data_IF_393152307605
#
_entry.id   IF_393152307605
#
_cell.length_a   1.000
_cell.length_b   1.000
_cell.length_c   1.000
_cell.angle_alpha   90.00
_cell.angle_beta   90.00
_cell.angle_gamma   90.00
#
_symmetry.space_group_name_H-M   'P 1'
#
loop_
_entity.id
_entity.type
_entity.pdbx_description
1 polymer ?
#
# COMPACT_ATOMS: atom_id res chain seq x y z
N UNK A 1 26.51 -23.85 1.69
CA UNK A 1 26.70 -22.76 2.75
C UNK A 1 25.23 -22.33 4.00
N UNK A 2 25.72 -22.47 4.76
CA UNK A 2 24.46 -22.17 5.99
C UNK A 2 24.42 -20.55 6.30
N UNK A 3 23.11 -20.10 6.08
CA UNK A 3 22.96 -18.81 6.00
C UNK A 3 22.85 -18.11 7.57
N UNK A 4 23.93 -17.74 8.36
CA UNK A 4 24.77 -17.39 9.26
C UNK A 4 23.52 -16.37 9.44
N UNK A 5 23.35 -15.63 8.89
CA UNK A 5 22.26 -14.18 9.49
C UNK A 5 21.11 -14.29 9.17
N UNK A 6 20.19 -14.24 9.73
CA UNK A 6 18.76 -14.15 9.42
C UNK A 6 18.33 -12.71 9.71
N UNK A 7 19.46 -11.91 10.11
CA UNK A 7 19.19 -10.34 9.82
C UNK A 7 19.38 -10.13 8.92
N UNK A 8 20.09 -10.71 7.90
CA UNK A 8 20.69 -10.16 6.24
C UNK A 8 19.28 -10.38 5.02
N UNK A 9 18.49 -11.90 5.74
CA UNK A 9 17.78 -11.92 4.77
C UNK A 9 16.59 -11.08 4.65
N UNK A 10 16.31 -10.92 5.79
CA UNK A 10 14.94 -9.30 6.44
C UNK A 10 15.21 -8.44 5.56
N UNK A 11 16.50 -7.99 5.75
CA UNK A 11 16.87 -6.51 5.18
C UNK A 11 16.95 -6.38 3.53
N UNK A 12 17.08 -7.60 2.99
CA UNK A 12 17.57 -7.87 1.38
C UNK A 12 15.80 -8.21 0.86
N UNK A 13 14.88 -8.33 1.65
CA UNK A 13 13.11 -8.42 1.36
C UNK A 13 12.81 -7.09 1.72
N UNK A 14 13.35 -6.67 2.84
CA UNK A 14 12.75 -4.93 3.17
C UNK A 14 13.03 -3.85 2.17
N UNK A 15 14.54 -4.66 1.49
CA UNK A 15 15.69 -3.44 0.73
C UNK A 15 14.25 -3.28 -0.73
N UNK A 16 13.93 -4.63 -1.41
CA UNK A 16 13.10 -4.77 -2.77
C UNK A 16 11.75 -4.29 -2.29
N UNK A 17 11.16 -4.57 -1.09
CA UNK A 17 10.27 -3.64 -0.58
C UNK A 17 10.09 -2.16 -0.74
N UNK A 18 11.30 -1.84 -0.21
CA UNK A 18 11.51 -0.31 -0.20
C UNK A 18 11.49 0.40 -2.01
N UNK A 19 12.40 -0.83 -2.71
CA UNK A 19 12.22 0.03 -4.63
C UNK A 19 10.69 -0.45 -5.03
N UNK A 20 10.30 -1.84 -4.55
CA UNK A 20 8.83 -1.24 -5.02
C UNK A 20 7.92 -0.26 -5.06
N UNK A 21 7.95 -0.47 -3.49
CA UNK A 21 6.71 0.55 -3.12
C UNK A 21 7.03 2.18 -2.74
N UNK A 22 8.53 2.92 -3.03
CA UNK A 22 9.23 3.84 -3.34
C UNK A 22 8.63 4.42 -4.69
N UNK A 23 8.58 3.31 -5.78
CA UNK A 23 8.40 3.90 -7.21
C UNK A 23 6.73 3.96 -7.09
N UNK A 24 5.72 3.15 -6.10
CA UNK A 24 4.34 3.31 -6.41
C UNK A 24 4.27 4.74 -5.68
N UNK A 25 4.94 5.18 -4.81
CA UNK A 25 4.05 6.00 -3.78
C UNK A 25 4.71 7.65 -4.43
N UNK A 26 6.39 7.15 -5.30
CA UNK A 26 6.93 8.16 -6.32
C UNK A 26 5.86 8.69 -7.29
N UNK A 27 4.94 7.76 -7.72
CA UNK A 27 3.67 8.63 -8.53
C UNK A 27 2.99 9.94 -8.34
N UNK A 28 3.42 10.41 -7.07
CA UNK A 28 2.83 11.63 -6.92
C UNK A 28 3.46 12.64 -7.15
N UNK A 29 5.08 12.89 -7.30
CA UNK A 29 5.75 13.67 -7.67
C UNK A 29 5.48 13.22 -9.34
N UNK A 30 5.82 12.18 -10.13
CA UNK A 30 5.57 11.96 -11.21
C UNK A 30 4.37 12.69 -12.05
N UNK A 31 3.07 12.59 -10.88
CA UNK A 31 1.91 13.61 -11.50
C UNK A 31 2.08 14.23 -11.66
N UNK A 32 2.56 15.51 -10.74
CA UNK A 32 3.35 16.84 -10.68
C UNK A 32 4.09 17.19 -12.34
N UNK A 33 4.52 16.40 -12.53
CA UNK A 33 5.89 16.45 -13.62
C UNK A 33 5.07 16.22 -14.73
N UNK A 34 4.18 15.59 -14.91
CA UNK A 34 3.44 15.00 -16.28
C UNK A 34 2.39 16.48 -16.35
N UNK A 35 1.87 16.43 -15.27
CA UNK A 35 0.81 17.73 -15.39
C UNK A 35 1.31 18.69 -15.89
N UNK A 36 2.80 19.33 -15.78
CA UNK A 36 3.56 20.25 -15.97
C UNK A 36 3.85 19.83 -17.83
N UNK A 37 4.10 18.90 -17.78
CA UNK A 37 4.62 18.61 -19.61
C UNK A 37 3.20 18.50 -20.17
N UNK A 38 2.83 17.81 -20.17
CA UNK A 38 1.80 17.63 -21.40
C UNK A 38 0.22 18.31 -20.79
N UNK A 39 -0.01 19.07 -20.26
CA UNK A 39 -1.47 20.12 -19.00
C UNK A 39 -2.53 19.22 -19.21
N UNK A 40 -2.37 17.92 -18.70
CA UNK A 40 -3.66 16.65 -18.28
C UNK A 40 -4.52 16.87 -17.73
N UNK A 41 -5.43 16.75 -17.42
CA UNK A 41 -6.63 16.50 -16.58
C UNK A 41 -5.68 15.87 -15.41
N UNK A 42 -5.88 16.39 -14.10
CA UNK A 42 -5.70 15.59 -12.70
C UNK A 42 -6.38 13.91 -12.24
N UNK A 43 -7.89 14.08 -12.80
CA UNK A 43 -8.64 12.89 -13.49
C UNK A 43 -7.93 11.87 -14.12
N UNK A 44 -7.48 12.38 -15.01
CA UNK A 44 -6.51 11.53 -16.30
C UNK A 44 -5.88 10.87 -15.67
N UNK A 45 -4.74 11.34 -14.80
CA UNK A 45 -2.95 11.14 -14.19
C UNK A 45 -4.02 10.34 -13.10
N UNK A 46 -4.70 11.00 -11.99
CA UNK A 46 -5.22 9.76 -11.38
C UNK A 46 -6.28 8.74 -11.18
N UNK A 47 -6.34 8.43 -12.69
CA UNK A 47 -7.13 7.39 -13.19
C UNK A 47 -5.93 6.43 -14.06
N UNK A 48 -5.01 6.69 -14.10
CA UNK A 48 -3.60 5.57 -13.97
C UNK A 48 -3.54 4.87 -12.91
N UNK A 49 -3.44 5.67 -11.84
CA UNK A 49 -3.10 4.87 -10.50
C UNK A 49 -4.28 4.22 -9.93
N UNK A 50 -5.47 4.68 -10.57
CA UNK A 50 -6.94 3.52 -10.04
C UNK A 50 -6.54 2.76 -10.97
N UNK A 51 -6.21 2.52 -11.89
CA UNK A 51 -5.49 1.20 -12.90
C UNK A 51 -4.65 0.41 -12.03
N UNK A 52 -3.97 0.58 -12.00
CA UNK A 52 -2.88 0.52 -10.95
C UNK A 52 -3.14 -0.01 -9.84
N UNK A 53 -4.54 0.28 -8.90
CA UNK A 53 -4.98 -0.04 -7.99
C UNK A 53 -5.66 -1.32 -8.10
N UNK A 54 -6.32 -1.48 -9.03
CA UNK A 54 -7.27 -2.75 -9.36
C UNK A 54 -6.42 -3.21 -10.33
N UNK A 55 -5.51 -3.54 -10.94
CA UNK A 55 -4.44 -4.24 -11.22
C UNK A 55 -3.80 -4.89 -9.89
N UNK A 56 -3.44 -4.32 -9.42
CA UNK A 56 -3.15 -5.07 -7.63
C UNK A 56 -3.68 -5.70 -6.94
N UNK A 57 -5.58 -5.36 -6.93
CA UNK A 57 -6.36 -6.12 -6.07
C UNK A 57 -7.17 -7.19 -6.84
N UNK A 58 -6.87 -7.34 -8.34
CA UNK A 58 -6.77 -8.23 -8.87
C UNK A 58 -5.66 -9.38 -9.31
N UNK A 59 -4.80 -8.96 -9.20
CA UNK A 59 -3.71 -9.84 -9.23
C UNK A 59 -2.64 -10.66 -7.83
N UNK A 60 -3.15 -9.94 -6.73
CA UNK A 60 -2.66 -10.43 -5.49
C UNK A 60 -3.28 -11.36 -5.32
N UNK A 61 -4.42 -11.99 -5.39
CA UNK A 61 -5.04 -13.11 -5.06
C UNK A 61 -4.06 -14.51 -5.80
N UNK A 62 -3.94 -13.91 -7.14
CA UNK A 62 -3.38 -15.01 -8.18
C UNK A 62 -2.05 -14.97 -7.62
N UNK A 63 -1.24 -14.52 -7.64
CA UNK A 63 0.02 -14.37 -6.83
C UNK A 63 0.35 -15.26 -5.67
N UNK A 64 -1.07 -14.88 -4.71
CA UNK A 64 -0.59 -15.79 -3.03
C UNK A 64 -0.65 -17.63 -3.62
N UNK A 65 -1.59 -17.85 -4.70
CA UNK A 65 -1.45 -18.97 -5.53
C UNK A 65 -0.71 -19.46 -6.39
N UNK A 66 0.05 -18.71 -7.02
CA UNK A 66 1.53 -18.61 -7.76
C UNK A 66 2.53 -19.09 -6.78
N UNK A 67 2.38 -18.35 -5.57
CA UNK A 67 3.27 -18.55 -4.50
C UNK A 67 3.69 -20.06 -3.84
N UNK A 68 2.50 -20.52 -4.25
CA UNK A 68 1.97 -22.02 -3.57
C UNK A 68 2.98 -23.18 -5.17
N UNK A 69 3.48 -22.67 -5.88
CA UNK A 69 3.50 -23.19 -6.90
C UNK A 69 4.97 -23.13 -7.77
N UNK A 70 5.19 -21.88 -7.92
CA UNK A 70 6.89 -20.73 -7.74
C UNK A 70 7.17 -20.37 -6.74
N UNK A 71 8.52 -20.83 -6.54
CA UNK A 71 9.24 -19.81 -5.58
C UNK A 71 9.05 -18.44 -5.91
N UNK A 72 8.67 -18.19 -4.65
CA UNK A 72 8.41 -16.34 -3.87
C UNK A 72 9.71 -15.38 -4.67
N UNK A 73 10.92 -16.08 -4.38
CA UNK A 73 12.01 -15.48 -5.04
C UNK A 73 12.13 -15.49 -6.31
N UNK A 74 11.58 -16.15 -7.29
CA UNK A 74 11.82 -16.37 -8.26
C UNK A 74 10.53 -15.23 -8.99
N UNK A 75 9.49 -14.85 -8.21
CA UNK A 75 8.34 -14.21 -8.51
C UNK A 75 9.11 -12.96 -8.39
N UNK A 76 9.76 -12.60 -7.34
CA UNK A 76 10.38 -11.19 -7.08
C UNK A 76 11.28 -11.03 -8.14
N UNK A 77 11.69 -11.92 -8.97
CA UNK A 77 13.12 -11.74 -9.81
C UNK A 77 12.40 -11.12 -10.90
N UNK A 78 11.47 -12.11 -11.20
CA UNK A 78 10.44 -11.47 -12.91
C UNK A 78 10.01 -10.09 -12.33
N UNK A 79 9.45 -10.13 -11.34
CA UNK A 79 8.88 -9.03 -11.10
C UNK A 79 9.91 -7.77 -11.04
N UNK A 80 10.76 -7.62 -10.64
CA UNK A 80 12.42 -6.80 -10.83
C UNK A 80 12.50 -6.89 -12.38
N UNK A 81 12.22 -7.66 -13.09
CA UNK A 81 12.91 -7.55 -14.35
C UNK A 81 11.57 -6.49 -15.22
N UNK A 82 10.29 -7.37 -14.97
CA UNK A 82 9.35 -6.62 -15.53
C UNK A 82 9.39 -5.07 -14.62
N UNK A 83 9.00 -5.08 -13.58
CA UNK A 83 9.42 -3.55 -13.25
C UNK A 83 10.40 -2.24 -14.07
N UNK A 84 11.88 -2.77 -14.37
CA UNK A 84 12.45 -2.45 -14.67
C UNK A 84 12.29 -1.76 -15.84
N UNK A 85 12.06 -2.88 -16.72
CA UNK A 85 10.83 -2.60 -18.56
C UNK A 85 9.96 -2.14 -18.28
N UNK A 86 8.98 -1.95 -17.28
CA UNK A 86 7.61 -1.06 -17.48
C UNK A 86 8.09 -0.05 -16.88
N UNK A 87 9.20 0.98 -15.97
CA UNK A 87 9.75 2.01 -15.95
C UNK A 87 10.41 2.65 -16.85
N UNK A 88 11.26 1.64 -17.97
CA UNK A 88 11.63 2.24 -19.06
C UNK A 88 10.62 2.07 -20.25
N UNK A 89 9.63 1.80 -20.10
CA UNK A 89 8.31 2.10 -21.26
C UNK A 89 7.65 3.12 -20.29
N UNK A 90 7.56 3.63 -19.04
CA UNK A 90 7.14 4.67 -18.71
C UNK A 90 7.66 6.02 -19.02
N UNK A 91 9.67 5.87 -19.56
CA UNK A 91 10.29 6.87 -20.13
C UNK A 91 9.54 7.36 -21.42
N UNK A 92 8.97 6.85 -21.83
CA UNK A 92 8.44 6.67 -23.20
C UNK A 92 7.02 7.49 -23.71
N UNK A 93 6.50 7.16 -22.08
CA UNK A 93 4.75 8.30 -22.26
C UNK A 93 4.56 9.50 -23.04
N UNK A 94 3.83 9.37 -24.03
CA UNK A 94 3.59 10.27 -24.88
C UNK A 94 2.05 10.84 -25.02
N UNK A 95 1.06 9.92 -25.19
CA UNK A 95 -0.10 9.48 -24.61
C UNK A 95 -0.72 9.58 -23.61
N UNK A 96 -2.04 9.56 -23.31
CA UNK A 96 -2.69 9.19 -22.14
C UNK A 96 -3.06 7.70 -22.21
N UNK A 97 -2.99 6.61 -22.91
CA UNK A 97 -3.09 5.53 -23.09
C UNK A 97 -1.71 4.55 -22.76
N UNK A 98 -0.78 5.61 -22.80
CA UNK A 98 0.65 5.09 -22.29
C UNK A 98 0.80 5.00 -21.18
N UNK A 99 0.51 5.55 -20.20
CA UNK A 99 0.19 5.57 -19.20
C UNK A 99 -0.65 4.62 -18.56
N UNK A 100 -1.20 4.75 -18.96
CA UNK A 100 -2.41 3.45 -18.52
C UNK A 100 -1.74 2.25 -18.42
N UNK A 101 -1.21 1.83 -19.84
CA UNK A 101 -0.89 0.60 -19.87
C UNK A 101 0.46 0.19 -19.25
N UNK A 102 1.31 1.32 -18.90
CA UNK A 102 3.40 1.42 -19.09
C UNK A 102 2.67 1.40 -17.22
N UNK A 103 2.41 2.42 -16.65
CA UNK A 103 2.20 2.85 -15.23
C UNK A 103 1.69 1.55 -14.90
N UNK A 104 -0.10 2.13 -14.84
CA UNK A 104 -1.59 1.45 -14.52
C UNK A 104 -1.28 -0.08 -14.57
N UNK A 105 -0.64 -0.42 -15.70
CA UNK A 105 -0.87 -2.16 -15.78
C UNK A 105 0.84 -3.11 -15.51
N UNK A 106 1.80 -2.52 -16.38
CA UNK A 106 2.90 -2.81 -16.65
C UNK A 106 3.69 -2.99 -14.81
N UNK A 107 3.79 -1.96 -14.71
CA UNK A 107 4.51 -1.30 -13.61
C UNK A 107 3.88 -2.23 -12.54
N UNK A 108 2.55 -1.62 -12.35
CA UNK A 108 1.31 -2.23 -11.10
C UNK A 108 1.76 -4.17 -11.36
N UNK A 109 1.89 -4.59 -11.97
CA UNK A 109 2.29 -5.68 -12.22
C UNK A 109 3.65 -6.25 -11.59
N UNK A 110 4.83 -5.33 -12.27
CA UNK A 110 6.40 -5.39 -11.57
C UNK A 110 6.53 -5.46 -10.00
N UNK A 111 5.66 -3.94 -9.31
CA UNK A 111 5.25 -4.19 -7.90
C UNK A 111 4.96 -5.13 -7.65
N UNK A 112 3.90 -6.10 -8.23
CA UNK A 112 3.02 -6.78 -7.06
C UNK A 112 3.73 -7.99 -7.03
N UNK A 113 4.32 -8.30 -8.14
CA UNK A 113 5.00 -9.59 -8.34
C UNK A 113 6.68 -9.55 -7.41
N UNK A 114 7.01 -7.86 -6.86
CA UNK A 114 8.02 -7.89 -5.95
C UNK A 114 7.35 -7.57 -4.31
N UNK A 115 6.27 -7.41 -4.43
CA UNK A 115 5.78 -6.54 -3.27
C UNK A 115 5.55 -7.31 -2.38
N UNK A 116 4.40 -7.01 -1.37
CA UNK A 116 3.88 -8.02 -0.20
C UNK A 116 3.82 -9.23 -0.59
N UNK A 117 3.12 -10.01 -1.24
CA UNK A 117 2.56 -11.11 -0.96
C UNK A 117 3.61 -12.11 -0.80
N UNK A 118 4.50 -12.03 -2.06
CA UNK A 118 6.34 -12.92 -2.10
C UNK A 118 6.95 -12.88 -1.03
N UNK A 119 6.62 -11.11 -0.30
CA UNK A 119 7.86 -11.05 0.47
C UNK A 119 6.75 -11.72 1.78
N UNK A 120 5.59 -11.46 2.21
CA UNK A 120 5.11 -12.62 3.22
C UNK A 120 5.27 -14.14 3.52
N UNK A 121 5.18 -14.18 2.04
CA UNK A 121 5.46 -16.02 1.79
C UNK A 121 6.70 -16.45 2.08
N UNK A 122 7.68 -15.64 1.72
CA UNK A 122 9.06 -15.97 2.25
C UNK A 122 9.38 -15.67 3.97
N UNK A 123 8.36 -14.68 4.46
CA UNK A 123 9.00 -14.66 5.60
C UNK A 123 8.35 -15.82 6.48
N UNK A 124 7.05 -16.15 6.23
CA UNK A 124 6.62 -16.99 6.80
C UNK A 124 6.83 -18.73 6.91
N UNK A 125 7.45 -18.96 5.62
CA UNK A 125 8.26 -20.11 5.38
C UNK A 125 9.64 -20.17 6.62
N UNK A 126 9.95 -18.55 6.81
CA UNK A 126 11.20 -18.77 7.39
C UNK A 126 11.56 -18.96 8.65
N UNK A 127 10.47 -17.57 8.93
CA UNK A 127 10.39 -17.19 10.73
C UNK A 127 9.67 -17.36 11.54
N UNK A 128 9.12 -18.74 11.41
CA UNK A 128 7.58 -18.76 12.22
C UNK A 128 7.92 -19.03 13.58
N UNK A 129 8.84 -18.50 14.13
CA UNK A 129 8.54 -18.25 15.91
C UNK A 129 8.81 -16.64 16.20
N UNK A 130 8.93 -16.38 15.24
CA UNK A 130 9.38 -14.68 15.50
C UNK A 130 8.76 -13.73 14.24
N UNK A 131 7.52 -14.23 14.05
CA UNK A 131 7.01 -13.78 12.58
C UNK A 131 6.42 -12.68 12.37
N UNK A 132 5.86 -11.80 14.14
CA UNK A 132 5.80 -10.43 14.36
C UNK A 132 6.75 -9.69 14.13
N UNK A 133 7.83 -9.80 14.82
CA UNK A 133 9.05 -8.99 14.20
C UNK A 133 9.73 -9.10 13.08
N UNK A 134 9.49 -10.45 11.99
CA UNK A 134 10.11 -10.54 10.68
C UNK A 134 8.93 -9.49 9.67
N UNK A 135 7.99 -9.69 10.30
CA UNK A 135 6.69 -9.08 9.29
C UNK A 135 6.98 -7.19 9.47
N UNK A 136 7.58 -6.87 10.77
CA UNK A 136 7.80 -5.47 11.21
C UNK A 136 8.68 -4.90 10.80
N UNK A 137 9.84 -5.63 10.34
CA UNK A 137 11.21 -5.11 10.17
C UNK A 137 10.51 -5.26 8.32
N UNK A 138 9.70 -6.21 7.83
CA UNK A 138 9.98 -6.19 6.31
C UNK A 138 9.06 -4.84 5.82
N UNK A 139 7.72 -4.47 7.04
CA UNK A 139 7.05 -3.55 6.48
C UNK A 139 7.48 -2.22 6.72
N UNK A 140 8.94 -1.97 7.34
CA UNK A 140 9.61 -0.75 7.71
C UNK A 140 9.89 -0.24 6.48
N UNK A 141 10.28 -1.74 5.28
CA UNK A 141 11.12 -1.38 4.04
C UNK A 141 10.11 0.05 3.12
N UNK A 142 9.08 -0.09 3.15
CA UNK A 142 7.82 0.38 2.86
C UNK A 142 7.86 1.78 3.04
N UNK A 143 7.77 2.23 4.47
CA UNK A 143 8.55 3.52 4.63
C UNK A 143 9.84 3.85 3.97
N UNK A 144 10.73 3.09 4.74
CA UNK A 144 12.28 3.71 3.76
C UNK A 144 11.97 3.94 2.32
N UNK A 145 11.38 2.90 1.56
CA UNK A 145 10.97 3.44 -0.06
C UNK A 145 10.77 4.95 -0.14
N UNK A 146 9.48 5.32 1.20
CA UNK A 146 9.18 6.83 0.77
C UNK A 146 9.55 7.76 0.92
N UNK A 147 10.74 7.35 2.43
CA UNK A 147 11.44 8.63 2.62
C UNK A 147 12.80 8.48 1.36
N UNK A 148 13.44 7.65 0.87
CA UNK A 148 14.57 7.71 0.20
C UNK A 148 14.14 7.46 -1.31
N UNK A 149 13.17 7.03 -1.98
CA UNK A 149 12.70 6.75 -3.45
C UNK A 149 11.71 8.27 -4.12
N UNK A 150 10.92 8.79 -2.85
CA UNK A 150 10.02 9.38 -3.39
C UNK A 150 11.01 10.74 -3.45
N UNK A 151 11.75 11.43 -2.59
CA UNK A 151 12.81 12.42 -2.90
C UNK A 151 13.69 12.58 -3.96
N UNK A 152 13.95 11.13 -3.60
CA UNK A 152 15.60 11.07 -4.99
C UNK A 152 14.81 11.09 -6.44
N UNK A 153 13.30 10.73 -6.44
CA UNK A 153 12.63 10.65 -7.92
C UNK A 153 12.35 12.18 -8.30
N UNK A 154 11.90 12.90 -7.34
CA UNK A 154 12.28 14.23 -7.47
C UNK A 154 13.11 14.93 -7.69
N UNK A 155 14.07 14.49 -7.28
CA UNK A 155 15.69 15.33 -7.60
C UNK A 155 16.45 14.89 -8.77
N UNK A 156 16.05 13.59 -9.12
CA UNK A 156 16.16 13.47 -10.57
C UNK A 156 15.40 13.85 -11.33
N UNK A 157 14.02 14.20 -11.08
CA UNK A 157 12.97 14.85 -12.24
C UNK A 157 13.40 16.52 -12.47
N UNK A 158 14.37 17.06 -11.30
CA UNK A 158 14.82 18.40 -11.15
C UNK A 158 16.07 18.34 -12.21
N UNK A 159 16.73 17.33 -11.75
CA UNK A 159 17.73 17.79 -12.97
C UNK A 159 18.27 17.22 -13.93
N UNK A 160 17.31 15.94 -14.69
CA UNK A 160 17.12 15.05 -15.57
C UNK A 160 15.99 15.23 -16.51
N UNK A 161 14.99 15.33 -15.65
CA UNK A 161 13.66 15.43 -16.46
C UNK A 161 12.93 14.11 -16.08
N UNK A 162 11.40 14.00 -16.18
CA UNK A 162 10.88 12.71 -15.29
C UNK A 162 11.22 11.40 -16.14
N UNK A 163 11.38 11.84 -17.89
CA UNK A 163 11.87 10.80 -18.55
C UNK A 163 12.85 9.63 -18.06
N UNK A 164 13.93 10.70 -17.47
CA UNK A 164 15.39 10.37 -17.06
C UNK A 164 15.32 9.60 -15.78
N UNK A 165 14.50 10.04 -15.01
CA UNK A 165 13.97 9.66 -14.02
C UNK A 165 13.10 8.68 -13.65
N UNK A 166 12.76 8.03 -14.59
CA UNK A 166 11.88 6.87 -14.91
C UNK A 166 13.38 5.58 -15.37
N UNK A 167 13.97 6.22 -16.32
CA UNK A 167 15.13 5.50 -16.56
C UNK A 167 16.23 4.99 -15.23
N UNK A 168 16.76 6.08 -14.49
CA UNK A 168 17.42 6.16 -13.40
C UNK A 168 16.64 5.05 -12.52
N UNK A 169 15.37 5.11 -12.22
CA UNK A 169 14.90 4.12 -11.54
C UNK A 169 14.46 2.80 -11.80
N UNK A 170 14.44 2.45 -13.30
CA UNK A 170 14.79 0.87 -13.81
C UNK A 170 15.97 0.71 -13.39
N UNK A 171 17.07 1.45 -14.13
CA UNK A 171 18.61 0.60 -13.25
C UNK A 171 18.57 0.28 -12.25
N UNK A 172 18.33 1.43 -11.57
CA UNK A 172 18.44 0.55 -9.66
C UNK A 172 17.91 -0.23 -9.42
N UNK A 173 16.14 -0.36 -9.87
CA UNK A 173 15.35 -1.83 -9.44
C UNK A 173 16.40 -2.59 -10.15
N UNK A 174 16.79 -3.14 -11.67
CA UNK A 174 17.60 -3.92 -11.61
C UNK A 174 18.97 -3.95 -11.40
N UNK A 175 20.01 -3.26 -10.89
CA UNK A 175 20.79 -3.28 -10.34
C UNK A 175 20.31 -3.87 -8.67
N UNK A 176 19.58 -3.26 -7.88
CA UNK A 176 19.17 -3.93 -6.92
C UNK A 176 17.97 -5.07 -6.34
N UNK A 177 17.15 -5.32 -7.46
CA UNK A 177 16.25 -6.43 -6.67
C UNK A 177 16.54 -7.69 -7.94
N UNK A 178 17.37 -7.19 -8.88
CA UNK A 178 17.79 -9.25 -9.68
C UNK A 178 18.84 -9.74 -8.60
N UNK A 179 19.93 -9.20 -8.46
CA UNK A 179 20.77 -9.69 -7.45
C UNK A 179 20.36 -9.72 -5.90
N UNK A 180 19.24 -9.22 -5.53
CA UNK A 180 18.18 -9.30 -4.12
C UNK A 180 17.85 -10.72 -4.72
N UNK A 181 16.79 -10.88 -5.03
CA UNK A 181 15.88 -12.41 -5.87
C UNK A 181 16.92 -13.39 -5.63
N UNK A 182 17.79 -12.96 -6.78
CA UNK A 182 18.94 -14.47 -6.47
C UNK A 182 19.35 -14.94 -5.36
N UNK A 183 19.79 -13.74 -4.57
CA UNK A 183 20.32 -14.12 -3.19
C UNK A 183 18.87 -14.70 -2.22
N UNK A 184 17.91 -14.61 -2.21
CA UNK A 184 16.97 -14.78 -1.75
C UNK A 184 16.66 -16.53 -2.34
N UNK A 185 16.91 -16.85 -3.72
CA UNK A 185 16.79 -17.88 -4.13
C UNK A 185 17.52 -19.12 -3.46
N UNK A 186 18.81 -18.47 -4.02
CA UNK A 186 19.77 -19.56 -3.11
C UNK A 186 19.54 -20.02 -1.67
N UNK A 187 18.94 -18.98 -1.03
CA UNK A 187 19.02 -19.08 0.41
C UNK A 187 17.31 -20.00 0.69
N UNK A 188 16.72 -20.36 -0.24
CA UNK A 188 15.55 -20.75 -0.38
C UNK A 188 15.98 -22.53 -0.61
N UNK A 189 16.68 -22.85 -1.33
CA UNK A 189 17.38 -23.85 -1.84
C UNK A 189 18.26 -24.86 -0.84
N UNK A 190 18.62 -24.03 -0.19
CA UNK A 190 19.74 -24.23 0.87
C UNK A 190 19.17 -24.71 1.97
N UNK A 191 17.85 -24.30 2.13
CA UNK A 191 16.81 -24.53 3.63
C UNK A 191 16.66 -25.99 3.34
N UNK A 192 16.72 -27.04 4.51
CA UNK A 192 16.48 -28.03 4.91
C UNK A 192 14.87 -28.16 4.75
N UNK A 193 14.25 -28.64 4.07
CA UNK A 193 12.80 -29.07 4.28
C UNK A 193 11.45 -27.90 3.56
N UNK A 194 11.47 -27.29 2.68
CA UNK A 194 11.03 -26.31 1.49
C UNK A 194 10.16 -27.46 0.80
N UNK A 195 10.79 -28.45 0.76
CA UNK A 195 9.84 -29.54 -0.27
C UNK A 195 8.37 -30.29 1.26
N UNK A 196 8.37 -30.51 2.04
CA UNK A 196 7.25 -31.06 3.15
C UNK A 196 6.64 -29.82 3.60
N UNK A 197 6.62 -28.68 3.32
CA UNK A 197 6.03 -27.77 3.57
C UNK A 197 5.03 -27.27 2.29
N UNK A 198 4.83 -27.78 1.49
CA UNK A 198 4.26 -27.87 -0.12
C UNK A 198 2.65 -28.53 0.36
N UNK A 199 3.47 -30.11 0.59
CA UNK A 199 2.51 -31.15 0.78
C UNK A 199 1.50 -30.98 1.78
N UNK A 200 1.57 -30.36 2.95
CA UNK A 200 0.57 -29.50 3.98
C UNK A 200 -0.41 -28.73 4.05
N UNK A 201 -0.41 -28.01 3.31
CA UNK A 201 -1.12 -26.84 3.13
C UNK A 201 -2.28 -26.92 2.17
N UNK A 202 -2.97 -28.03 1.53
CA UNK A 202 -4.00 -28.05 0.79
C UNK A 202 -5.02 -28.66 1.93
N UNK A 203 -5.29 -28.11 2.78
CA UNK A 203 -6.67 -28.53 3.50
C UNK A 203 -7.36 -28.13 2.47
N UNK A 204 -8.55 -29.22 2.51
CA UNK A 204 -9.72 -28.93 1.90
C UNK A 204 -10.75 -28.00 2.10
N UNK A 205 -11.03 -27.81 0.84
CA UNK A 205 -11.90 -26.15 1.41
C UNK A 205 -13.16 -26.70 1.87
N UNK A 206 -13.21 -26.93 3.36
CA UNK A 206 -13.78 -27.58 3.78
C UNK A 206 -15.45 -26.84 3.71
N UNK A 207 -16.71 -27.29 3.55
CA UNK A 207 -17.95 -26.91 3.04
C UNK A 207 -18.40 -25.92 3.88
N UNK A 208 -17.82 -24.84 4.40
CA UNK A 208 -18.48 -23.77 4.96
C UNK A 208 -19.00 -22.77 4.10
N UNK A 209 -20.01 -23.11 3.72
CA UNK A 209 -21.32 -21.91 3.07
C UNK A 209 -20.98 -21.02 3.13
N UNK A 210 -20.58 -19.78 1.80
CA UNK A 210 -20.18 -18.52 2.29
C UNK A 210 -21.68 -17.38 2.32
N UNK A 211 -22.60 -18.36 2.32
CA UNK A 211 -23.97 -17.33 2.17
C UNK A 211 -24.13 -17.02 3.82
N UNK A 212 -23.75 -17.43 4.86
CA UNK A 212 -24.27 -16.64 6.33
C UNK A 212 -23.20 -15.42 5.94
N UNK A 213 -22.11 -15.57 5.61
CA UNK A 213 -20.94 -14.76 5.51
C UNK A 213 -21.54 -13.50 5.13
N UNK A 214 -21.99 -13.23 3.78
CA UNK A 214 -22.25 -12.79 2.74
C UNK A 214 -24.00 -11.95 3.63
N UNK A 215 -24.31 -12.93 4.29
CA UNK A 215 -25.54 -12.01 4.98
C UNK A 215 -25.14 -11.21 6.32
N UNK A 216 -23.84 -11.83 6.56
CA UNK A 216 -23.74 -10.76 7.76
C UNK A 216 -23.54 -9.29 7.73
N UNK A 217 -24.27 -8.71 8.67
CA UNK A 217 -24.10 -7.17 8.58
C UNK A 217 -22.43 -6.93 9.10
N UNK A 218 -21.92 -7.74 9.95
CA UNK A 218 -20.56 -7.50 10.38
C UNK A 218 -19.45 -7.60 9.14
N UNK A 219 -19.46 -7.95 8.17
CA UNK A 219 -19.26 -8.40 7.04
C UNK A 219 -18.89 -7.30 6.26
N UNK A 220 -20.06 -6.95 6.08
CA UNK A 220 -20.16 -5.69 4.98
C UNK A 220 -19.69 -4.08 6.03
N UNK A 221 -19.74 -4.40 7.06
CA UNK A 221 -19.01 -3.34 7.93
C UNK A 221 -17.69 -3.17 7.55
N UNK A 222 -17.34 -4.51 8.00
CA UNK A 222 -16.16 -4.29 8.02
C UNK A 222 -15.53 -3.99 6.34
N UNK A 223 -16.33 -4.55 5.31
CA UNK A 223 -15.67 -4.11 3.47
C UNK A 223 -15.62 -2.94 3.56
N UNK A 224 -16.79 -2.33 3.95
CA UNK A 224 -16.82 -0.40 4.06
C UNK A 224 -15.86 0.29 4.89
N UNK A 225 -15.55 -0.25 6.05
CA UNK A 225 -14.38 0.08 6.93
C UNK A 225 -12.89 0.03 5.97
N UNK A 226 -12.67 -1.06 5.20
CA UNK A 226 -11.32 -1.25 3.81
C UNK A 226 -11.34 -0.43 2.86
N UNK A 227 -13.19 0.04 2.52
CA UNK A 227 -13.11 0.56 1.37
C UNK A 227 -12.71 2.14 1.46
N UNK A 228 -14.02 2.65 2.71
CA UNK A 228 -13.21 3.85 3.09
C UNK A 228 -12.07 4.53 3.92
N UNK A 229 -11.35 3.57 4.46
CA UNK A 229 -9.96 3.96 4.95
C UNK A 229 -9.22 4.03 3.91
N UNK A 230 -9.54 3.28 3.16
CA UNK A 230 -7.88 3.23 1.55
C UNK A 230 -8.53 4.51 0.86
N UNK A 231 -10.14 4.94 0.34
CA UNK A 231 -10.42 6.05 -0.17
C UNK A 231 -9.82 6.97 0.60
N UNK A 232 -9.74 7.42 1.61
CA UNK A 232 -9.38 8.27 2.66
C UNK A 232 -7.78 8.47 2.47
N UNK A 233 -6.73 7.66 2.53
CA UNK A 233 -5.40 7.22 2.80
C UNK A 233 -5.06 7.84 1.48
N UNK A 234 -5.30 6.99 0.34
CA UNK A 234 -4.99 6.96 -1.36
C UNK A 234 -5.40 8.31 -1.61
N UNK A 235 -6.45 8.81 -1.70
CA UNK A 235 -6.63 10.41 -1.98
C UNK A 235 -5.62 11.39 -1.23
N UNK A 236 -5.28 11.14 -0.17
CA UNK A 236 -3.98 12.17 0.27
C UNK A 236 -2.81 11.70 -0.64
N UNK A 237 -2.18 10.44 -0.35
CA UNK A 237 -1.10 9.55 -0.56
C UNK A 237 -0.57 10.49 -2.64
N UNK A 238 -1.60 10.48 -3.43
CA UNK A 238 -1.67 10.70 -4.80
C UNK A 238 -1.70 12.40 -4.84
N UNK A 239 -2.68 12.95 -4.11
CA UNK A 239 -2.60 14.27 -4.15
C UNK A 239 -1.60 15.42 -3.93
N UNK A 240 -1.09 14.43 -2.44
CA UNK A 240 -0.31 15.69 -1.95
C UNK A 240 0.65 16.36 -2.15
N UNK A 241 1.25 16.04 -3.14
CA UNK A 241 2.41 16.50 -3.81
C UNK A 241 1.83 17.39 -4.61
N UNK A 242 0.90 17.34 -5.64
CA UNK A 242 0.16 18.72 -6.34
C UNK A 242 -0.30 19.24 -5.37
N UNK A 243 -1.07 19.31 -4.35
CA UNK A 243 -1.64 20.32 -3.33
C UNK A 243 -0.88 21.18 -2.96
N UNK A 244 0.27 20.37 -2.44
CA UNK A 244 1.50 21.59 -1.75
C UNK A 244 2.26 22.48 -2.77
N UNK A 245 2.29 21.83 -3.93
CA UNK A 245 2.55 22.73 -5.09
C UNK A 245 2.07 23.64 -5.36
N UNK A 246 0.62 23.46 -5.80
CA UNK A 246 -0.57 24.21 -5.89
C UNK A 246 -0.64 25.53 -5.23
N UNK A 247 -0.49 25.18 -3.38
CA UNK A 247 0.04 26.22 -2.74
C UNK A 247 1.54 27.17 -2.52
N UNK A 248 2.25 26.90 -3.34
CA UNK A 248 3.62 27.53 -3.14
C UNK A 248 4.68 26.67 -2.74
N UNK A 249 4.57 25.29 -2.30
CA UNK A 249 5.59 24.75 -2.00
C UNK A 249 6.15 23.82 -3.20
N UNK A 250 7.58 24.27 -3.12
CA UNK A 250 8.45 23.66 -3.59
C UNK A 250 8.92 21.91 -3.55
N UNK A 251 8.48 21.65 -5.19
CA UNK A 251 8.45 20.32 -5.65
C UNK A 251 9.28 19.31 -4.99
N UNK A 252 10.53 19.56 -4.59
CA UNK A 252 11.43 18.79 -3.64
C UNK A 252 11.08 18.83 -2.29
N UNK A 253 10.62 20.16 -1.70
CA UNK A 253 10.14 20.15 -0.18
C UNK A 253 8.75 19.08 -0.12
N UNK A 254 7.74 19.28 -1.36
CA UNK A 254 6.50 18.21 -1.12
C UNK A 254 7.09 17.10 -1.19
N UNK A 255 7.78 16.63 -1.73
CA UNK A 255 8.99 15.06 -1.88
C UNK A 255 9.41 14.80 -0.78
N UNK A 256 9.95 15.80 0.26
CA UNK A 256 10.57 14.93 1.11
C UNK A 256 9.43 15.42 2.74
N UNK A 257 7.99 15.79 2.34
CA UNK A 257 7.07 15.44 2.77
C UNK A 257 6.19 14.27 2.90
N UNK A 258 6.47 13.66 1.57
CA UNK A 258 5.89 12.01 1.44
C UNK A 258 6.68 11.32 2.01
N UNK A 259 8.68 11.25 2.49
CA UNK A 259 9.10 11.18 2.67
C UNK A 259 8.85 11.07 4.34
N UNK A 260 8.55 12.12 5.27
CA UNK A 260 8.34 12.09 6.48
C UNK A 260 7.31 11.46 6.56
N UNK A 261 6.44 11.13 5.90
CA UNK A 261 4.68 10.41 5.86
C UNK A 261 5.17 8.78 5.42
N UNK A 262 6.60 8.22 5.22
CA UNK A 262 7.14 7.44 5.03
C UNK A 262 7.94 6.95 6.40
N UNK A 263 8.17 7.84 7.21
CA UNK A 263 9.11 7.32 8.37
C UNK A 263 8.25 7.49 9.53
N UNK A 264 6.96 8.25 9.54
CA UNK A 264 6.36 8.09 10.52
C UNK A 264 4.99 6.76 10.28
N UNK A 265 5.11 6.44 9.16
CA UNK A 265 4.34 5.26 8.95
C UNK A 265 5.14 3.61 9.67
N UNK A 266 6.55 4.06 9.50
CA UNK A 266 7.53 2.77 10.09
C UNK A 266 6.91 3.06 11.95
N UNK A 267 6.70 3.64 12.59
CA UNK A 267 6.09 3.89 14.14
C UNK A 267 4.93 3.95 13.92
N UNK A 268 3.95 4.25 13.08
CA UNK A 268 2.32 3.62 13.26
C UNK A 268 2.08 2.78 12.79
N UNK A 269 2.71 2.06 11.44
CA UNK A 269 2.78 0.15 11.91
C UNK A 269 2.84 -0.65 13.02
N UNK A 270 3.95 -0.13 13.49
CA UNK A 270 4.99 -1.09 14.72
C UNK A 270 3.45 -0.52 15.85
N UNK A 271 3.24 0.60 16.13
CA UNK A 271 2.43 0.99 17.28
C UNK A 271 1.26 0.87 17.02
N UNK A 272 0.26 0.20 16.13
CA UNK A 272 -0.95 0.33 15.77
C UNK A 272 -1.02 -1.75 16.00
N UNK A 273 0.01 -2.17 15.32
CA UNK A 273 0.57 -3.60 15.70
C UNK A 273 0.61 -3.97 17.11
N UNK A 274 1.47 -3.68 18.20
CA UNK A 274 1.46 -3.63 19.42
C UNK A 274 0.18 -3.21 20.28
N UNK A 275 -0.78 -1.84 19.79
CA UNK A 275 -1.50 -1.57 20.15
C UNK A 275 -2.96 -2.77 20.58
N UNK A 276 -3.08 -3.24 19.15
CA UNK A 276 -3.79 -4.06 18.09
C UNK A 276 -3.85 -5.00 19.16
N UNK A 277 -2.70 -6.06 19.84
CA UNK A 277 -2.54 -6.83 20.79
C UNK A 277 -3.23 -6.82 21.81
N UNK A 278 -2.96 -5.76 22.56
CA UNK A 278 -3.29 -5.31 24.28
C UNK A 278 -4.51 -5.15 23.95
N UNK A 279 -5.17 -4.52 23.29
CA UNK A 279 -6.64 -3.41 23.22
C UNK A 279 -7.00 -4.29 21.76
N UNK A 280 -8.89 -3.71 22.32
CA UNK A 280 -9.67 -4.28 21.07
C UNK A 280 -9.62 -3.19 19.75
N UNK A 281 -9.14 -4.52 18.74
CA UNK A 281 -8.46 -4.18 17.06
C UNK A 281 -9.52 -3.02 16.83
N UNK A 282 -10.87 -3.03 17.23
CA UNK A 282 -11.75 -2.09 16.54
C UNK A 282 -11.44 -0.79 17.04
N UNK A 283 -11.11 -0.87 18.17
CA UNK A 283 -11.01 1.18 18.93
C UNK A 283 -9.80 1.28 18.15
N UNK A 284 -8.25 0.36 18.64
CA UNK A 284 -7.32 0.86 18.32
C UNK A 284 -7.49 1.50 16.67
N UNK A 285 -8.21 0.62 16.01
CA UNK A 285 -8.57 1.14 14.10
C UNK A 285 -9.07 2.35 14.37
N UNK A 286 -10.53 2.73 15.14
CA UNK A 286 -10.93 4.43 14.97
C UNK A 286 -10.03 5.22 15.59
N UNK A 287 -9.07 4.79 16.55
CA UNK A 287 -8.02 5.83 16.68
C UNK A 287 -7.28 6.09 15.63
N UNK A 288 -6.37 5.40 14.98
CA UNK A 288 -5.84 5.56 14.01
C UNK A 288 -6.79 6.16 12.77
N UNK A 289 -7.85 5.59 12.33
CA UNK A 289 -8.53 6.47 11.69
C UNK A 289 -9.18 8.14 11.95
N UNK A 290 -9.07 8.51 13.24
CA UNK A 290 -9.06 9.35 13.79
C UNK A 290 -8.03 10.13 13.53
N UNK A 291 -6.90 9.57 13.69
CA UNK A 291 -5.80 10.57 13.19
C UNK A 291 -4.95 10.70 11.75
N UNK A 292 -5.80 9.95 11.14
CA UNK A 292 -6.02 10.25 9.12
C UNK A 292 -6.52 11.09 8.84
N UNK A 293 -8.20 10.89 10.05
CA UNK A 293 -9.55 11.86 9.66
C UNK A 293 -8.52 13.74 10.22
N UNK A 294 -7.53 14.25 11.40
CA UNK A 294 -7.07 15.13 11.66
C UNK A 294 -5.79 15.27 11.03
N UNK A 295 -5.36 14.49 9.34
CA UNK A 295 -4.13 14.64 8.67
C UNK A 295 -5.23 15.15 7.71
N UNK A 296 -6.15 15.07 7.15
CA UNK A 296 -7.01 15.37 6.03
C UNK A 296 -7.36 16.83 6.45
N UNK A 297 -7.70 17.08 7.71
CA UNK A 297 -7.97 18.56 8.51
C UNK A 297 -6.48 18.99 8.76
N UNK A 298 -5.55 19.06 8.76
CA UNK A 298 -4.02 19.21 8.55
C UNK A 298 -3.69 19.56 7.29
N UNK A 299 -3.96 19.05 6.44
CA UNK A 299 -3.62 19.24 5.03
C UNK A 299 -4.64 20.74 4.47
N UNK A 300 -6.06 20.75 4.69
CA UNK A 300 -7.01 21.80 4.60
C UNK A 300 -6.05 22.99 5.12
N UNK A 301 -5.88 23.40 6.32
CA UNK A 301 -5.26 23.98 7.50
C UNK A 301 -4.05 24.52 6.35
N UNK A 302 -2.77 23.22 5.84
CA UNK A 302 -1.52 23.65 5.28
C UNK A 302 -2.21 24.39 4.32
N UNK A 303 -3.31 24.15 3.29
CA UNK A 303 -3.92 24.66 2.32
C UNK A 303 -4.16 26.56 2.41
N UNK A 304 -4.84 26.59 3.65
CA UNK A 304 -4.95 28.00 4.19
C UNK A 304 -3.41 29.06 4.86
N UNK A 305 -2.63 28.06 5.26
CA UNK A 305 -1.58 28.74 6.10
C UNK A 305 -0.06 27.38 5.27
N UNK A 306 0.37 27.84 4.91
CA UNK A 306 1.54 26.66 4.61
C UNK A 306 2.50 27.47 4.85
N UNK A 307 2.92 26.74 6.33
CA UNK A 307 4.29 27.02 7.26
C UNK A 307 4.67 25.62 7.00
N UNK A 308 5.80 25.40 7.17
CA UNK A 308 6.52 24.21 7.57
C UNK A 308 6.16 23.48 8.58
N UNK A 309 5.64 24.27 9.59
CA UNK A 309 5.24 23.36 11.00
C UNK A 309 3.65 22.44 10.23
N UNK A 310 2.86 23.05 9.16
CA UNK A 310 1.51 22.50 9.16
C UNK A 310 1.81 21.60 8.46
N UNK A 311 2.56 21.90 7.55
CA UNK A 311 2.98 20.78 6.91
C UNK A 311 3.65 19.36 6.99
N UNK A 312 4.83 19.54 7.85
CA UNK A 312 5.09 18.54 8.47
C UNK A 312 4.43 17.66 9.65
N UNK A 313 3.24 18.28 10.10
CA UNK A 313 2.29 18.10 11.41
C UNK A 313 1.66 17.16 10.17
N UNK A 314 1.02 17.97 9.38
CA UNK A 314 0.44 16.74 8.36
C UNK A 314 1.10 15.69 8.01
N UNK A 315 2.22 15.34 7.64
CA UNK A 315 2.55 14.51 7.43
C UNK A 315 3.35 13.03 8.39
N UNK A 316 3.16 13.99 9.36
CA UNK A 316 3.53 13.09 10.70
C UNK A 316 2.06 11.98 10.85
N UNK A 317 0.81 13.02 11.34
CA UNK A 317 -0.56 12.17 10.84
C UNK A 317 -0.51 11.70 9.74
N UNK A 318 -0.43 12.04 8.48
CA UNK A 318 -0.86 10.71 7.67
C UNK A 318 -0.14 9.32 7.68
N UNK A 319 0.93 9.36 8.18
CA UNK A 319 2.15 8.26 8.17
C UNK A 319 1.76 7.71 9.46
N UNK A 320 1.17 8.23 10.70
CA UNK A 320 0.59 7.47 11.74
C UNK A 320 -0.69 6.88 11.33
N UNK A 321 -1.48 7.60 11.17
CA UNK A 321 -3.08 7.40 10.77
C UNK A 321 -3.21 6.05 9.88
N UNK A 322 -3.07 6.46 8.39
CA UNK A 322 -2.80 5.42 7.36
C UNK A 322 -2.57 3.97 8.03
N UNK A 323 -1.42 4.16 8.59
CA UNK A 323 -0.63 2.36 9.12
C UNK A 323 -2.41 1.43 9.72
N UNK A 324 -2.93 2.07 10.40
CA UNK A 324 -4.18 0.68 11.04
C UNK A 324 -5.01 0.22 9.84
N UNK A 325 -5.18 0.68 8.55
CA UNK A 325 -5.88 0.36 7.56
C UNK A 325 -5.46 -0.36 6.58
N UNK A 326 -4.17 -0.88 6.76
CA UNK A 326 -3.41 -1.71 6.00
C UNK A 326 -3.38 -3.28 7.24
N UNK A 327 -2.86 -2.29 8.20
CA UNK A 327 -2.60 -3.85 9.04
C UNK A 327 -3.61 -4.27 9.80
N UNK A 328 -4.76 -3.55 10.77
CA UNK A 328 -5.41 -3.93 11.44
C UNK A 328 -7.04 -4.83 10.91
N UNK A 329 -7.50 -3.90 9.78
CA UNK A 329 -8.26 -4.61 9.29
C UNK A 329 -8.49 -5.70 8.68
N UNK A 330 -7.45 -6.84 7.91
CA UNK A 330 -7.66 -8.00 7.76
C UNK A 330 -7.67 -8.80 9.28
N UNK A 331 -6.76 -8.50 10.44
CA UNK A 331 -6.98 -8.92 11.61
C UNK A 331 -8.51 -8.91 12.02
N UNK A 332 -9.11 -7.81 12.07
CA UNK A 332 -10.89 -7.64 12.40
C UNK A 332 -11.67 -8.59 11.92
N UNK A 333 -11.19 -8.82 10.42
CA UNK A 333 -11.73 -9.84 9.83
C UNK A 333 -11.30 -11.26 10.22
N UNK A 334 -10.21 -11.68 10.03
CA UNK A 334 -9.35 -12.95 10.87
C UNK A 334 -10.44 -12.93 11.92
N UNK A 335 -10.17 -12.49 13.10
CA UNK A 335 -10.95 -12.85 14.07
C UNK A 335 -12.66 -13.12 14.46
N UNK A 336 -12.87 -12.65 13.15
CA UNK A 336 -14.74 -12.94 12.99
C UNK A 336 -15.12 -14.23 12.15
N UNK A 337 -13.77 -14.22 11.14
CA UNK A 337 -14.33 -14.99 9.78
C UNK A 337 -13.31 -16.19 10.07
N UNK A 338 -12.36 -16.58 11.43
CA UNK A 338 -11.66 -17.40 10.92
C UNK A 338 -12.42 -19.28 9.99
N UNK A 339 -11.64 -19.57 9.14
CA UNK A 339 -12.42 -21.17 8.51
C UNK A 339 -11.76 -21.52 7.16
N UNK A 340 -11.90 -22.55 6.90
CA UNK A 340 -11.07 -22.80 5.44
C UNK A 340 -11.76 -21.91 4.34
N UNK A 341 -12.50 -21.15 4.50
CA UNK A 341 -12.82 -19.82 3.70
C UNK A 341 -12.64 -18.62 3.48
N UNK A 342 -11.53 -18.64 4.55
CA UNK A 342 -11.11 -17.19 5.14
C UNK A 342 -10.22 -16.36 3.67
N UNK A 343 -9.36 -17.35 3.36
CA UNK A 343 -9.00 -16.49 2.12
C UNK A 343 -9.70 -15.97 0.78
N UNK A 344 -10.89 -16.41 0.80
CA UNK A 344 -11.93 -15.85 0.00
C UNK A 344 -12.29 -14.45 0.60
N UNK A 345 -13.06 -14.95 1.82
CA UNK A 345 -13.40 -13.87 2.69
C UNK A 345 -12.52 -12.23 2.74
N UNK A 346 -11.00 -12.64 2.94
CA UNK A 346 -10.43 -11.85 3.35
C UNK A 346 -9.96 -10.82 1.72
N UNK A 347 -9.96 -12.03 0.86
CA UNK A 347 -9.93 -11.58 -0.49
C UNK A 347 -10.90 -10.46 -0.65
N UNK A 348 -12.22 -10.47 -0.77
CA UNK A 348 -13.46 -9.66 -0.83
C UNK A 348 -13.28 -8.66 -0.28
N UNK A 349 -12.43 -8.48 1.14
CA UNK A 349 -12.03 -7.06 1.63
C UNK A 349 -10.75 -6.60 0.75
N UNK A 350 -9.99 -7.22 0.35
CA UNK A 350 -8.75 -6.13 0.17
C UNK A 350 -9.44 -5.77 -1.35
N UNK A 351 -9.77 -6.65 -2.20
CA UNK A 351 -11.11 -5.90 -3.29
C UNK A 351 -11.53 -4.94 -3.23
N UNK A 352 -12.19 -4.60 -1.72
CA UNK A 352 -13.19 -3.33 -1.60
C UNK A 352 -11.97 -2.36 -0.97
N UNK A 353 -10.75 -2.86 -0.48
CA UNK A 353 -9.39 -2.01 -0.52
C UNK A 353 -9.04 -1.30 -1.91
N UNK A 354 -8.79 -2.37 -2.79
CA UNK A 354 -8.70 -2.02 -4.04
C UNK A 354 -9.34 -1.13 -4.73
N UNK A 355 -10.75 -0.91 -4.87
CA UNK A 355 -11.15 -0.15 -4.96
C UNK A 355 -11.66 1.39 -4.24
N UNK A 356 -11.28 1.36 -2.56
CA UNK A 356 -11.38 3.13 -1.86
C UNK A 356 -9.79 2.93 -2.76
N UNK A 357 -9.00 2.83 -3.13
CA UNK A 357 -7.64 3.26 -3.55
C UNK A 357 -7.58 3.47 -5.20
N UNK A 358 -8.67 2.78 -5.95
CA UNK A 358 -9.22 3.15 -7.14
C UNK A 358 -9.37 4.48 -7.41
N UNK A 359 -10.73 4.47 -6.79
CA UNK A 359 -12.39 5.31 -6.47
C UNK A 359 -11.52 7.39 -5.76
N UNK A 360 -10.77 6.99 -5.02
CA UNK A 360 -10.49 8.18 -3.82
C UNK A 360 -9.47 9.08 -5.11
N UNK A 361 -8.84 8.89 -5.12
CA UNK A 361 -7.94 9.58 -6.08
C UNK A 361 -8.58 10.39 -7.23
N UNK A 362 -8.88 9.06 -8.25
CA UNK A 362 -9.60 9.57 -9.44
C UNK A 362 -10.57 10.36 -9.04
N UNK A 363 -11.85 10.30 -7.84
CA UNK A 363 -12.78 11.26 -7.65
C UNK A 363 -12.24 12.53 -7.03
N UNK A 364 -10.75 12.17 -6.41
CA UNK A 364 -10.14 13.49 -6.21
C UNK A 364 -10.16 14.71 -7.28
N UNK A 365 -8.94 13.86 -8.23
CA UNK A 365 -8.74 14.88 -9.64
C UNK A 365 -9.99 15.11 -10.20
N UNK A 366 -11.10 14.18 -10.65
CA UNK A 366 -12.76 14.92 -11.23
C UNK A 366 -12.74 16.21 -10.58
N UNK A 367 -12.54 15.96 -8.95
CA UNK A 367 -13.24 17.50 -8.53
C UNK A 367 -12.64 18.48 -8.49
N UNK A 368 -11.03 18.11 -8.86
CA UNK A 368 -10.47 19.13 -8.91
C UNK A 368 -10.84 19.67 -10.24
N UNK A 369 -10.52 18.97 -11.10
CA UNK A 369 -11.12 19.61 -12.95
C UNK A 369 -11.92 20.31 -12.88
N UNK A 370 -12.97 19.82 -12.41
CA UNK A 370 -14.55 20.82 -11.83
C UNK A 370 -14.49 22.23 -11.70
N UNK A 371 -14.01 22.10 -10.20
CA UNK A 371 -13.86 23.21 -9.68
C UNK A 371 -12.42 23.90 -9.24
N UNK A 372 -11.14 23.04 -10.00
CA UNK A 372 -10.17 24.36 -9.68
C UNK A 372 -9.46 24.15 -7.60
N UNK A 373 -10.23 23.35 -7.78
CA UNK A 373 -10.39 23.19 -5.63
C UNK A 373 -10.18 21.86 -5.71
N UNK A 374 -8.84 21.49 -4.30
CA UNK A 374 -9.43 20.12 -3.85
C UNK A 374 -10.13 19.98 -2.27
N UNK A 375 -10.72 21.66 -2.21
CA UNK A 375 -11.70 21.68 -0.83
C UNK A 375 -12.94 20.12 -0.53
N UNK A 376 -13.60 20.11 -1.81
CA UNK A 376 -14.59 18.96 -1.88
C UNK A 376 -14.09 17.63 -1.72
N UNK A 377 -12.85 17.43 -2.61
CA UNK A 377 -12.28 16.18 -2.43
C UNK A 377 -11.66 16.10 -0.94
N UNK A 378 -11.22 16.87 0.07
CA UNK A 378 -10.70 16.61 1.27
C UNK A 378 -11.98 16.34 1.93
N UNK A 379 -13.18 17.14 1.25
CA UNK A 379 -14.39 16.81 2.45
C UNK A 379 -15.06 15.21 2.17
N UNK A 380 -14.86 14.95 1.05
CA UNK A 380 -15.16 13.31 0.32
C UNK A 380 -14.77 12.60 1.13
N UNK A 381 -13.36 12.50 0.99
CA UNK A 381 -11.93 11.76 1.82
C UNK A 381 -12.12 11.55 3.19
N UNK A 382 -12.54 12.59 3.63
CA UNK A 382 -13.04 12.94 5.74
C UNK A 382 -14.61 12.29 5.75
N UNK A 383 -15.64 12.49 4.79
CA UNK A 383 -16.67 11.25 5.31
C UNK A 383 -16.23 10.00 4.83
N UNK A 384 -15.67 9.48 3.78
CA UNK A 384 -15.19 8.00 3.67
C UNK A 384 -14.48 7.88 4.67
N UNK A 385 -13.41 8.19 5.25
CA UNK A 385 -12.46 7.74 6.23
C UNK A 385 -13.38 7.71 8.12
N UNK A 386 -14.67 8.52 8.27
CA UNK A 386 -15.27 9.05 8.95
C UNK A 386 -16.64 7.46 8.97
N UNK A 387 -17.35 7.12 7.82
CA UNK A 387 -18.14 6.36 7.33
C UNK A 387 -16.75 4.81 8.00
N UNK A 388 -15.79 4.70 7.66
CA UNK A 388 -14.96 3.69 7.86
C UNK A 388 -14.46 3.65 9.59
N UNK A 389 -14.58 4.90 10.31
CA UNK A 389 -14.54 4.39 11.74
C UNK A 389 -15.88 4.25 11.95
N UNK A 390 -17.13 4.87 11.99
CA UNK A 390 -18.00 4.29 12.15
C UNK A 390 -18.48 2.47 11.82
N UNK A 391 -18.35 2.44 10.54
CA UNK A 391 -18.05 0.44 10.48
C UNK A 391 -17.60 -0.02 11.32
N UNK A 392 -15.93 0.42 11.48
CA UNK A 392 -14.97 -0.55 12.28
C UNK A 392 -15.81 -0.36 14.04
N UNK A 393 -16.13 0.63 14.11
CA UNK A 393 -16.63 0.72 15.79
C UNK A 393 -18.63 -0.09 16.12
N UNK A 394 -19.04 -0.08 14.46
CA UNK A 394 -20.42 -0.60 14.62
C UNK A 394 -20.09 -2.45 14.66
N UNK A 395 -19.05 -2.39 14.09
CA UNK A 395 -18.35 -3.89 13.81
C UNK A 395 -18.27 -4.27 15.09
N UNK A 396 -17.13 -3.69 15.81
CA UNK A 396 -17.13 -3.95 16.89
C UNK A 396 -18.30 -4.19 18.11
N UNK A 397 -19.37 -3.74 18.22
CA UNK A 397 -20.22 -3.51 18.93
C UNK A 397 -20.84 -5.03 18.95
N UNK A 398 -21.29 -5.58 17.45
CA UNK A 398 -21.82 -6.35 17.18
C UNK A 398 -21.15 -7.58 17.57
N UNK A 399 -19.44 -7.45 17.77
CA UNK A 399 -18.92 -8.70 18.19
C UNK A 399 -19.69 -9.23 19.80
N UNK A 400 -19.73 -8.23 20.21
CA UNK A 400 -20.12 -8.08 21.83
C UNK A 400 -20.99 -8.96 22.21
N UNK A 401 -22.41 -8.04 21.03
CA UNK A 401 -23.26 -8.45 21.59
C UNK A 401 -23.82 -9.99 21.11
N UNK A 402 -22.85 -10.95 20.25
CA UNK A 402 -23.06 -12.38 19.64
C UNK A 402 -22.33 -13.14 20.75
N UNK A 403 -21.35 -12.51 21.07
CA UNK A 403 -20.70 -13.23 22.46
C UNK A 403 -21.33 -13.36 24.50
N UNK A 404 -22.06 -12.20 24.19
CA UNK A 404 -23.01 -12.19 25.03
C UNK A 404 -24.23 -12.93 25.32
N UNK A 405 -24.32 -13.61 24.04
CA UNK A 405 -25.77 -14.15 24.08
C UNK A 405 -25.39 -15.70 24.08
N UNK A 406 -24.10 -16.07 24.32
CA UNK A 406 -23.41 -16.92 24.31
C UNK A 406 -22.87 -17.58 26.05
N UNK A 407 -23.32 -16.61 26.40
CA UNK A 407 -23.52 -16.96 28.19
C UNK A 407 -24.60 -17.09 29.11
#
# INVERSE_FOLDING_TARGET
MSTKHPGVHLGVIALVLALAYGIWYAYSVFLVALLRDFGWKRSLLAGAFSTFAIVQGVVNPVLGSLCDRISPAVLMGLGGALLSAALICDSFITLPWHLYVAFGGLTALGVALCGWIPSLVLVQRRYARRLGLAIGIISAGVGVGMLAVVPLAQWLIELHGWRSAFRWLAAATALCVLPAAFFLYIGERAAPGAAHSRANRATPAGTQALGPVLRSPSFWLLVLAFFGGTYCSQTLHVHQVAFLVDHGITPLQAASVVGVVGLASIFGKIGSGWLSDHFVRERVYCGFVGILLLAVAALAFAGAQATAWSIYAYAILLGVGYSATAAITPAMMSDRFSGPRFGTIIGMGLFASALGSASGPWMAGHLFDLQGSYANALWLAGAAGSIACVCGWQAGRLRRVDSGLKR
#
